data_IF_086543591209
#
_entry.id   IF_086543591209
#
_cell.length_a   1.000
_cell.length_b   1.000
_cell.length_c   1.000
_cell.angle_alpha   90.00
_cell.angle_beta   90.00
_cell.angle_gamma   90.00
#
_symmetry.space_group_name_H-M   'P 1'
#
loop_
_entity.id
_entity.type
_entity.pdbx_description
1 polymer ?
#
# COMPACT_ATOMS: atom_id res chain seq x y z
N UNK A 1 -18.36 3.16 51.56
CA UNK A 1 -16.92 2.77 50.98
C UNK A 1 -16.40 3.50 49.31
N UNK A 2 -16.86 5.15 49.15
CA UNK A 2 -16.97 5.77 48.74
C UNK A 2 -16.17 7.26 49.02
N UNK A 3 -15.29 7.16 50.15
CA UNK A 3 -14.52 7.94 50.82
C UNK A 3 -12.84 7.92 50.84
N UNK A 4 -12.58 7.36 50.53
CA UNK A 4 -11.07 6.97 50.56
C UNK A 4 -10.18 7.27 49.52
N UNK A 5 -11.09 7.88 48.24
CA UNK A 5 -10.57 8.01 47.03
C UNK A 5 -9.70 9.60 46.41
N UNK A 6 -10.15 10.11 47.00
CA UNK A 6 -10.04 11.84 46.92
C UNK A 6 -8.87 12.48 47.41
N UNK A 7 -7.59 11.64 48.71
CA UNK A 7 -7.21 12.43 49.39
C UNK A 7 -5.74 12.27 48.56
N UNK A 8 -5.50 11.75 47.79
CA UNK A 8 -3.65 11.35 47.06
C UNK A 8 -2.82 12.21 45.41
N UNK A 9 -4.03 13.23 45.32
CA UNK A 9 -4.06 13.79 44.02
C UNK A 9 -3.64 15.15 44.34
N UNK A 10 -3.20 15.92 45.51
CA UNK A 10 -2.68 16.95 46.27
C UNK A 10 -1.33 17.21 47.08
N UNK A 11 -0.33 16.37 46.33
CA UNK A 11 0.81 16.86 47.16
C UNK A 11 1.91 16.66 46.00
N UNK A 12 1.91 17.18 44.40
CA UNK A 12 3.15 17.38 43.75
C UNK A 12 2.91 18.40 43.01
N UNK A 13 2.80 19.60 43.33
CA UNK A 13 3.34 21.27 43.03
C UNK A 13 3.66 21.77 43.86
N UNK A 14 5.19 21.60 44.12
CA UNK A 14 6.03 22.79 44.84
C UNK A 14 7.32 22.30 44.85
N UNK A 15 8.55 23.11 43.51
CA UNK A 15 9.43 23.52 43.83
C UNK A 15 10.17 23.84 41.95
N UNK A 16 9.79 25.00 41.69
CA UNK A 16 10.03 26.53 42.17
C UNK A 16 11.43 27.00 42.49
N UNK A 17 12.03 27.99 41.10
CA UNK A 17 12.89 29.19 40.87
C UNK A 17 13.66 29.09 41.90
N UNK A 18 15.00 29.23 41.63
CA UNK A 18 16.10 30.43 41.86
C UNK A 18 17.20 29.94 41.28
N UNK A 19 17.89 30.93 40.48
CA UNK A 19 18.64 32.11 40.50
C UNK A 19 19.37 33.01 39.27
N UNK A 20 19.29 33.72 38.99
CA UNK A 20 20.16 34.67 39.19
C UNK A 20 21.92 34.18 38.97
N UNK A 21 22.68 35.01 37.84
CA UNK A 21 22.59 36.47 37.26
C UNK A 21 24.18 36.57 37.40
N UNK A 22 24.73 36.61 36.41
CA UNK A 22 26.10 37.99 36.11
C UNK A 22 26.46 38.30 34.57
N UNK A 23 26.35 39.74 34.70
CA UNK A 23 26.85 40.56 33.76
C UNK A 23 28.44 40.58 33.57
N UNK A 24 29.12 40.37 32.70
CA UNK A 24 30.07 41.44 32.11
C UNK A 24 30.60 40.95 30.74
N UNK A 25 30.10 42.80 30.37
CA UNK A 25 30.74 43.12 28.94
C UNK A 25 32.17 43.40 29.12
N UNK A 26 32.90 44.44 27.91
CA UNK A 26 33.29 43.67 26.56
C UNK A 26 34.66 44.03 26.13
N UNK A 27 35.18 43.30 25.62
CA UNK A 27 36.55 43.62 25.28
C UNK A 27 36.52 43.08 23.36
N UNK A 28 37.19 44.38 22.85
CA UNK A 28 37.02 44.73 21.71
C UNK A 28 39.01 44.13 21.38
N UNK A 29 38.51 43.77 19.91
CA UNK A 29 39.96 43.89 18.83
C UNK A 29 40.42 42.53 18.39
N UNK A 30 41.23 42.65 17.39
CA UNK A 30 41.11 42.99 16.05
C UNK A 30 41.09 42.08 15.53
N UNK A 31 40.58 42.15 13.97
CA UNK A 31 40.37 41.53 12.50
C UNK A 31 41.46 41.46 11.93
N UNK A 32 42.32 40.29 11.64
CA UNK A 32 42.99 39.50 10.37
C UNK A 32 41.99 39.82 9.13
N UNK A 33 42.91 39.96 7.89
CA UNK A 33 42.44 40.07 7.15
C UNK A 33 41.94 38.98 6.24
N UNK A 34 40.98 39.13 5.28
CA UNK A 34 40.01 38.65 4.22
C UNK A 34 40.85 37.27 3.62
N UNK A 35 40.87 35.90 4.19
CA UNK A 35 40.56 35.19 3.59
C UNK A 35 40.44 34.54 2.61
N UNK A 36 40.34 34.41 1.28
CA UNK A 36 39.66 34.09 0.15
C UNK A 36 38.87 32.52 0.21
N UNK A 37 37.03 33.05 0.61
CA UNK A 37 36.53 31.61 0.49
C UNK A 37 36.55 30.70 -0.60
N UNK A 38 37.11 29.77 -0.54
CA UNK A 38 36.93 28.78 -1.75
C UNK A 38 35.52 28.42 -1.58
N UNK A 39 34.43 28.29 -2.82
CA UNK A 39 33.30 27.75 -2.65
C UNK A 39 33.21 26.33 -2.58
N UNK A 40 32.59 25.65 -1.12
CA UNK A 40 32.16 24.34 -1.28
C UNK A 40 31.46 23.53 -2.29
N UNK A 41 32.40 22.70 -2.84
CA UNK A 41 31.83 21.84 -4.07
C UNK A 41 30.78 21.27 -3.10
N UNK A 42 29.28 21.32 -3.97
CA UNK A 42 28.18 20.70 -3.28
C UNK A 42 28.36 19.00 -3.40
N UNK A 43 28.52 19.24 -1.81
CA UNK A 43 28.43 17.92 -1.75
C UNK A 43 26.88 16.93 -1.70
N UNK A 44 27.17 16.38 -2.10
CA UNK A 44 25.53 15.58 -2.95
C UNK A 44 25.24 15.19 -1.28
N UNK A 45 24.24 15.57 -0.30
CA UNK A 45 23.50 15.59 0.77
C UNK A 45 23.11 13.81 0.19
N UNK A 46 23.97 12.94 1.01
CA UNK A 46 22.75 11.56 0.90
C UNK A 46 21.80 11.54 1.96
N UNK A 47 20.58 11.90 1.30
CA UNK A 47 19.25 11.90 1.13
C UNK A 47 19.37 10.62 2.10
N UNK A 48 18.80 9.99 3.44
CA UNK A 48 18.13 9.08 3.84
C UNK A 48 17.66 8.52 2.80
N UNK A 49 17.23 6.63 2.53
CA UNK A 49 16.40 5.81 1.70
C UNK A 49 15.19 6.22 2.65
N UNK A 50 14.31 6.84 1.07
CA UNK A 50 12.98 6.52 1.81
C UNK A 50 12.19 4.91 1.17
N UNK A 51 11.72 4.60 2.78
CA UNK A 51 11.05 3.09 2.85
C UNK A 51 9.86 3.09 2.26
N UNK A 52 9.07 2.74 1.02
CA UNK A 52 7.66 1.92 0.74
C UNK A 52 7.60 0.95 1.64
N UNK A 53 6.44 0.90 2.31
CA UNK A 53 5.75 -0.30 2.57
C UNK A 53 4.51 -1.22 1.54
N UNK A 54 4.78 -2.05 1.48
CA UNK A 54 4.10 -2.26 0.52
C UNK A 54 3.56 -3.88 0.91
N UNK A 55 1.88 -3.70 1.08
CA UNK A 55 1.20 -4.90 1.24
C UNK A 55 0.68 -5.83 0.28
N UNK A 56 0.48 -7.02 0.29
CA UNK A 56 0.11 -7.98 -0.65
C UNK A 56 -0.24 -9.58 0.17
N UNK A 57 -1.03 -10.19 -0.40
CA UNK A 57 -1.86 -11.11 -0.56
C UNK A 57 -1.06 -12.49 -1.21
N UNK A 58 -0.22 -12.23 -2.25
CA UNK A 58 0.74 -13.46 -2.69
C UNK A 58 1.18 -14.37 -1.64
N UNK A 59 0.70 -15.69 -1.64
CA UNK A 59 1.47 -17.16 -0.70
C UNK A 59 2.96 -16.77 -1.07
N UNK A 60 3.18 -17.00 0.39
CA UNK A 60 4.82 -16.98 0.47
C UNK A 60 5.91 -18.14 -0.39
N UNK A 61 4.68 -19.28 -0.91
CA UNK A 61 5.55 -19.71 -2.00
C UNK A 61 4.66 -20.27 -3.00
N UNK A 62 4.14 -18.91 -3.26
CA UNK A 62 4.05 -18.91 -4.99
C UNK A 62 5.11 -17.94 -5.80
N UNK A 63 4.43 -18.25 -7.28
CA UNK A 63 5.21 -17.84 -8.45
C UNK A 63 5.46 -16.16 -8.15
N UNK A 64 4.54 -15.74 -7.95
CA UNK A 64 3.99 -14.28 -8.00
C UNK A 64 4.89 -14.15 -7.00
N UNK A 65 4.91 -14.43 -5.55
CA UNK A 65 5.85 -13.82 -4.55
C UNK A 65 7.33 -13.89 -4.79
N UNK A 66 7.56 -14.83 -5.54
CA UNK A 66 9.08 -15.66 -6.01
C UNK A 66 9.52 -14.58 -6.76
N UNK A 67 8.90 -13.60 -7.61
CA UNK A 67 8.96 -12.95 -8.88
C UNK A 67 9.02 -11.74 -8.28
N UNK A 68 8.40 -11.23 -7.51
CA UNK A 68 7.95 -10.04 -6.27
C UNK A 68 9.14 -9.68 -5.79
N UNK A 69 9.54 -10.74 -4.95
CA UNK A 69 10.68 -10.40 -3.93
C UNK A 69 11.72 -10.56 -4.58
N UNK A 70 12.14 -11.33 -5.64
CA UNK A 70 13.63 -11.48 -6.45
C UNK A 70 13.55 -10.93 -7.35
N UNK A 71 12.99 -10.66 -8.35
CA UNK A 71 12.97 -9.85 -9.73
C UNK A 71 12.82 -8.30 -9.24
N UNK A 72 11.18 -7.98 -8.97
CA UNK A 72 10.59 -7.01 -9.45
C UNK A 72 11.13 -5.85 -8.30
N UNK A 73 11.07 -6.38 -7.09
CA UNK A 73 11.49 -5.29 -6.14
C UNK A 73 12.97 -4.65 -6.55
N UNK A 74 14.02 -5.98 -6.53
CA UNK A 74 15.35 -5.85 -6.46
C UNK A 74 15.77 -4.66 -8.03
N UNK A 75 14.78 -4.95 -8.75
CA UNK A 75 14.63 -4.02 -10.28
C UNK A 75 14.13 -2.56 -9.98
N UNK A 76 13.27 -2.39 -9.19
CA UNK A 76 13.08 -1.19 -8.98
C UNK A 76 13.52 -0.27 -8.04
N UNK A 77 14.10 -0.89 -7.15
CA UNK A 77 15.33 -0.12 -5.69
C UNK A 77 16.73 -0.08 -6.95
N UNK A 78 17.32 -0.89 -8.19
CA UNK A 78 18.05 -0.33 -8.81
C UNK A 78 17.70 0.62 -9.75
N UNK A 79 16.99 1.11 -10.54
CA UNK A 79 15.98 2.10 -11.09
C UNK A 79 15.77 3.27 -10.41
N UNK A 80 15.20 2.78 -9.07
CA UNK A 80 15.12 3.94 -8.13
C UNK A 80 15.72 4.43 -7.04
N UNK A 81 17.56 4.72 -7.23
CA UNK A 81 18.38 5.03 -6.51
C UNK A 81 17.69 5.50 -5.37
N UNK A 82 17.83 5.23 -3.50
CA UNK A 82 17.35 6.03 -2.81
C UNK A 82 15.60 5.61 -2.06
N UNK A 83 15.73 4.89 -2.82
CA UNK A 83 14.13 4.28 -2.63
C UNK A 83 13.94 2.44 -2.05
N UNK A 84 13.16 2.32 -1.16
CA UNK A 84 13.47 0.79 -0.37
C UNK A 84 12.31 0.32 -0.39
N UNK A 85 11.80 -0.72 -0.56
CA UNK A 85 10.76 -1.93 -0.88
C UNK A 85 10.23 -2.43 0.41
N UNK A 86 9.90 -2.25 0.98
CA UNK A 86 9.38 -3.08 2.94
C UNK A 86 7.87 -4.08 2.02
N UNK A 87 8.02 -5.27 1.64
CA UNK A 87 6.94 -5.69 1.01
C UNK A 87 6.74 -6.66 2.29
N UNK A 88 5.43 -6.91 2.50
CA UNK A 88 4.76 -7.77 3.37
C UNK A 88 3.88 -8.68 2.64
N UNK A 89 3.45 -9.93 3.25
CA UNK A 89 2.43 -11.09 2.77
C UNK A 89 1.37 -10.88 3.83
N UNK A 90 0.31 -11.00 3.35
CA UNK A 90 -0.57 -11.53 4.52
C UNK A 90 -1.69 -12.38 3.69
N UNK A 91 -2.28 -13.22 4.47
CA UNK A 91 -3.32 -14.05 4.33
C UNK A 91 -4.16 -12.71 3.37
N UNK A 92 -5.16 -13.54 2.18
CA UNK A 92 -6.03 -12.87 1.32
C UNK A 92 -7.32 -12.56 2.16
N UNK A 93 -7.55 -13.57 3.36
CA UNK A 93 -8.70 -13.51 4.12
C UNK A 93 -8.21 -12.17 5.08
N UNK A 94 -6.75 -11.90 5.83
CA UNK A 94 -6.71 -11.65 7.10
C UNK A 94 -6.11 -10.38 6.42
N UNK A 95 -6.25 -9.85 5.59
CA UNK A 95 -5.38 -8.35 4.88
C UNK A 95 -6.31 -7.54 4.81
N UNK A 96 -8.09 -7.58 4.25
CA UNK A 96 -8.97 -6.57 4.36
C UNK A 96 -9.14 -6.26 5.94
N UNK A 97 -9.17 -7.20 6.92
CA UNK A 97 -9.31 -6.77 8.16
C UNK A 97 -8.46 -6.31 9.10
N UNK A 98 -6.87 -6.27 8.42
CA UNK A 98 -5.84 -5.57 8.74
C UNK A 98 -5.56 -4.08 8.44
N UNK A 99 -6.21 -4.12 6.83
CA UNK A 99 -6.57 -2.52 6.43
C UNK A 99 -7.55 -2.07 7.12
N UNK A 100 -8.45 -1.95 7.42
CA UNK A 100 -9.58 -1.79 8.60
C UNK A 100 -8.95 -1.43 9.51
N UNK A 101 -8.29 -2.07 10.48
CA UNK A 101 -7.51 -1.86 11.39
C UNK A 101 -6.80 -0.58 11.72
N UNK A 102 -6.15 -1.06 10.48
CA UNK A 102 -4.50 -0.01 9.90
C UNK A 102 -5.16 1.85 10.28
N UNK A 103 -6.49 1.92 9.27
CA UNK A 103 -6.99 2.99 9.01
C UNK A 103 -7.54 3.40 10.38
N UNK A 104 -7.86 2.61 10.93
CA UNK A 104 -8.35 3.49 12.25
C UNK A 104 -7.20 3.88 13.15
N UNK A 105 -6.34 3.55 12.79
CA UNK A 105 -4.73 3.40 14.08
C UNK A 105 -4.04 4.25 13.10
N UNK A 106 -4.32 5.16 12.01
CA UNK A 106 -3.53 5.74 11.32
C UNK A 106 -2.25 4.85 10.98
N UNK A 107 -1.82 4.02 10.60
CA UNK A 107 -0.90 3.03 10.03
C UNK A 107 -0.92 2.14 8.72
N UNK A 108 -1.82 2.62 7.82
CA UNK A 108 -1.73 2.44 6.55
C UNK A 108 -0.16 1.32 6.10
N UNK A 109 -0.52 1.41 5.62
CA UNK A 109 0.59 0.99 4.30
C UNK A 109 0.65 2.05 2.99
N UNK A 110 1.86 2.37 2.75
CA UNK A 110 1.81 3.37 1.78
C UNK A 110 1.38 2.79 0.30
N UNK A 111 1.45 1.43 0.15
CA UNK A 111 1.04 0.33 -1.18
C UNK A 111 0.34 -0.55 -0.69
N UNK A 112 -0.62 -1.25 -1.12
CA UNK A 112 -1.36 -2.27 -1.22
C UNK A 112 -2.23 -2.91 -1.97
N UNK A 113 -1.97 -4.00 -2.23
CA UNK A 113 -2.65 -5.17 -3.37
C UNK A 113 -4.06 -5.14 -2.98
N UNK A 114 -4.90 -4.86 -3.29
CA UNK A 114 -6.45 -5.09 -3.28
C UNK A 114 -7.06 -6.52 -4.08
N UNK A 115 -8.03 -7.30 -3.24
CA UNK A 115 -9.26 -7.42 -3.97
C UNK A 115 -10.12 -6.34 -5.06
N UNK A 116 -10.58 -6.49 -5.92
CA UNK A 116 -11.40 -5.38 -6.60
C UNK A 116 -12.65 -5.23 -6.00
N UNK A 117 -12.74 -6.49 -5.65
CA UNK A 117 -14.25 -6.47 -4.69
C UNK A 117 -14.05 -5.04 -3.54
N UNK A 118 -12.92 -4.90 -2.88
CA UNK A 118 -12.20 -4.38 -2.02
C UNK A 118 -12.67 -2.02 -1.83
N UNK A 119 -12.36 -1.98 -3.40
CA UNK A 119 -11.91 -0.89 -3.88
C UNK A 119 -12.73 0.00 -3.62
N UNK A 120 -14.45 -0.34 -3.74
CA UNK A 120 -15.53 0.80 -3.53
C UNK A 120 -15.07 1.09 -2.17
N UNK A 121 -15.53 0.10 -1.37
CA UNK A 121 -15.55 0.16 0.27
C UNK A 121 -14.00 1.08 0.89
N UNK A 122 -12.99 0.88 -0.04
CA UNK A 122 -12.30 1.54 0.74
C UNK A 122 -12.17 3.33 0.06
N UNK A 123 -12.52 2.68 -1.12
CA UNK A 123 -12.68 4.46 -1.78
C UNK A 123 -14.01 5.15 -0.89
N UNK A 124 -15.01 4.78 -0.29
CA UNK A 124 -15.76 5.49 0.91
C UNK A 124 -15.47 5.55 2.20
N UNK A 125 -14.39 5.27 2.79
CA UNK A 125 -13.77 5.36 3.80
C UNK A 125 -12.63 6.60 3.39
N UNK A 126 -12.37 6.82 2.49
CA UNK A 126 -11.31 8.06 2.26
C UNK A 126 -10.16 7.24 2.68
N UNK A 127 -9.96 6.39 1.97
CA UNK A 127 -8.46 5.29 2.68
C UNK A 127 -7.91 5.47 1.45
N UNK A 128 -7.81 5.38 0.21
CA UNK A 128 -7.31 5.41 -1.22
C UNK A 128 -7.61 6.64 -1.81
N UNK A 129 -6.32 6.69 -2.65
CA UNK A 129 -6.32 8.16 -3.08
C UNK A 129 -6.47 8.04 -4.70
N UNK A 130 -7.24 9.05 -5.37
CA UNK A 130 -7.69 8.99 -6.61
C UNK A 130 -6.04 9.35 -7.65
N UNK A 131 -5.90 8.14 -8.03
CA UNK A 131 -4.50 8.02 -9.13
C UNK A 131 -4.85 8.88 -10.03
N UNK A 132 -5.33 9.11 -10.73
CA UNK A 132 -5.91 10.08 -12.04
C UNK A 132 -5.45 11.48 -11.84
N UNK A 133 -5.89 11.95 -10.21
CA UNK A 133 -5.80 13.13 -9.91
C UNK A 133 -3.73 13.64 -9.32
N UNK A 134 -3.76 12.63 -8.53
CA UNK A 134 -2.15 12.90 -7.76
C UNK A 134 -0.85 12.36 -8.78
N UNK A 135 -1.56 11.67 -10.02
CA UNK A 135 -0.42 10.74 -10.67
C UNK A 135 -0.17 11.97 -11.89
N UNK A 136 0.80 12.34 -11.94
CA UNK A 136 1.05 13.40 -13.21
C UNK A 136 1.02 12.66 -14.28
N UNK A 137 1.88 11.16 -14.38
CA UNK A 137 1.86 10.10 -16.03
C UNK A 137 0.46 9.35 -15.58
N UNK A 138 -0.34 9.51 -15.07
CA UNK A 138 -1.28 8.12 -15.30
C UNK A 138 -1.43 7.89 -16.43
N UNK A 139 -2.05 8.68 -17.37
CA UNK A 139 -2.23 8.14 -18.42
C UNK A 139 -1.84 7.84 -19.39
N UNK A 140 0.12 7.86 -19.60
CA UNK A 140 0.84 7.27 -20.53
C UNK A 140 1.57 6.06 -19.06
N UNK A 141 1.10 5.84 -18.06
CA UNK A 141 1.16 4.33 -17.39
C UNK A 141 0.32 3.59 -17.43
N UNK A 142 -1.00 3.92 -17.65
CA UNK A 142 -1.94 3.01 -17.95
C UNK A 142 -2.67 2.83 -19.42
N UNK A 143 -1.46 3.56 -20.06
CA UNK A 143 -2.37 3.32 -22.13
C UNK A 143 -1.92 2.10 -22.50
N UNK A 144 -1.41 1.02 -22.11
CA UNK A 144 -1.08 -0.09 -22.49
C UNK A 144 -1.93 -1.16 -21.27
N UNK A 145 -2.34 -0.75 -20.64
CA UNK A 145 -3.11 -1.93 -19.65
C UNK A 145 -4.89 -1.83 -20.58
N UNK A 146 -5.53 -3.23 -20.10
CA UNK A 146 -7.07 -3.21 -20.62
C UNK A 146 -7.87 -2.71 -19.83
N UNK A 147 -8.38 -1.83 -21.08
CA UNK A 147 -9.90 -0.90 -20.32
C UNK A 147 -10.86 -1.53 -19.36
N UNK A 148 -11.03 -2.89 -19.60
CA UNK A 148 -12.02 -3.77 -19.05
C UNK A 148 -11.65 -4.14 -17.46
N UNK A 149 -9.89 -4.33 -17.10
CA UNK A 149 -9.50 -4.45 -15.80
C UNK A 149 -9.59 -3.51 -15.76
N UNK A 150 -8.85 -1.64 -16.00
CA UNK A 150 -9.11 -0.63 -15.40
C UNK A 150 -10.02 -0.06 -14.84
N UNK A 151 -11.43 -0.58 -15.33
CA UNK A 151 -12.51 -0.37 -14.59
C UNK A 151 -13.16 -1.00 -13.65
N UNK A 152 -12.42 -1.37 -12.68
CA UNK A 152 -13.15 -2.22 -11.50
C UNK A 152 -11.80 -1.26 -10.60
N UNK A 153 -11.00 -0.64 -10.78
CA UNK A 153 -10.38 0.64 -10.02
C UNK A 153 -10.95 1.76 -10.40
N UNK A 154 -12.40 2.06 -11.04
CA UNK A 154 -13.07 3.33 -11.44
C UNK A 154 -14.30 3.51 -10.36
N UNK A 155 -14.13 4.39 -9.36
CA UNK A 155 -14.93 4.58 -8.66
C UNK A 155 -15.42 5.92 -8.69
N UNK A 156 -16.89 6.61 -8.31
CA UNK A 156 -17.01 8.00 -8.22
C UNK A 156 -16.40 8.70 -8.94
N UNK A 157 -16.05 8.36 -10.60
CA UNK A 157 -15.47 9.25 -11.58
C UNK A 157 -14.22 9.21 -11.51
N UNK A 158 -13.32 8.85 -10.56
CA UNK A 158 -11.59 8.51 -10.20
C UNK A 158 -11.54 7.40 -10.45
N UNK A 159 -10.42 6.98 -10.67
CA UNK A 159 -9.24 5.98 -10.50
C UNK A 159 -8.65 5.64 -9.18
N UNK A 160 -8.93 4.82 -8.54
CA UNK A 160 -8.89 4.38 -7.02
C UNK A 160 -7.51 3.01 -6.64
N UNK A 161 -7.48 2.40 -8.34
CA UNK A 161 -6.57 1.35 -7.95
C UNK A 161 -6.44 1.47 -10.08
N UNK A 162 -5.34 0.45 -9.96
CA UNK A 162 -4.35 0.61 -11.06
C UNK A 162 -4.41 -1.34 -11.64
N UNK A 163 -4.85 -2.50 -12.70
CA UNK A 163 -4.98 -3.25 -12.55
C UNK A 163 -3.76 -3.73 -12.92
N UNK A 164 -3.69 -4.91 -11.73
CA UNK A 164 -2.03 -5.79 -12.13
C UNK A 164 -2.42 -7.08 -12.60
N UNK A 165 -3.24 -7.46 -12.31
CA UNK A 165 -3.61 -8.86 -12.95
C UNK A 165 -4.95 -8.97 -13.36
N UNK A 166 -5.84 -9.76 -13.96
CA UNK A 166 -6.81 -9.95 -14.34
C UNK A 166 -7.28 -11.65 -13.89
N UNK A 167 -8.43 -11.98 -13.75
CA UNK A 167 -8.86 -13.44 -13.83
C UNK A 167 -9.94 -13.61 -14.86
N UNK A 168 -10.31 -14.87 -15.33
CA UNK A 168 -11.29 -15.15 -16.39
C UNK A 168 -11.94 -16.64 -15.55
N UNK A 169 -13.17 -16.66 -15.42
CA UNK A 169 -13.86 -17.71 -15.05
C UNK A 169 -14.23 -18.53 -16.57
N UNK A 170 -13.86 -19.56 -16.19
CA UNK A 170 -14.19 -20.60 -17.76
C UNK A 170 -14.42 -22.14 -16.71
N UNK A 171 -15.50 -22.58 -17.81
CA UNK A 171 -15.80 -23.92 -17.69
C UNK A 171 -14.85 -24.23 -18.40
N UNK A 172 -14.53 -25.64 -17.63
CA UNK A 172 -13.98 -26.74 -18.13
C UNK A 172 -14.82 -28.16 -17.56
N UNK A 173 -14.54 -28.17 -19.06
CA UNK A 173 -15.80 -29.80 -18.97
C UNK A 173 -15.18 -31.04 -19.59
N UNK A 174 -15.24 -32.36 -19.19
CA UNK A 174 -14.54 -33.81 -19.51
C UNK A 174 -15.91 -34.04 -20.82
N UNK A 175 -14.91 -34.21 -22.02
CA UNK A 175 -15.50 -34.45 -22.95
C UNK A 175 -15.83 -35.96 -23.22
N UNK A 176 -14.83 -36.47 -22.99
CA UNK A 176 -15.59 -37.92 -22.73
C UNK A 176 -16.95 -38.14 -21.82
N UNK A 177 -17.38 -37.64 -20.61
CA UNK A 177 -18.10 -37.82 -19.78
C UNK A 177 -19.56 -37.40 -20.26
N UNK A 178 -19.07 -36.04 -21.67
CA UNK A 178 -20.33 -35.48 -21.91
C UNK A 178 -20.88 -36.47 -23.24
N UNK A 179 -20.13 -37.21 -23.64
CA UNK A 179 -20.08 -38.36 -25.28
C UNK A 179 -20.49 -39.21 -24.15
N UNK A 180 -20.24 -39.90 -23.33
CA UNK A 180 -20.82 -41.25 -22.69
C UNK A 180 -22.41 -40.96 -21.89
N UNK A 181 -22.44 -39.64 -21.65
CA UNK A 181 -24.26 -38.93 -21.54
C UNK A 181 -24.79 -38.51 -22.67
N UNK A 182 -24.02 -38.77 -23.51
CA UNK A 182 -24.92 -38.41 -24.98
C UNK A 182 -25.44 -37.12 -25.01
N UNK A 183 -24.51 -35.95 -24.68
CA UNK A 183 -25.21 -34.41 -24.34
C UNK A 183 -24.24 -33.65 -25.17
N UNK A 184 -24.13 -33.04 -26.06
CA UNK A 184 -23.34 -31.98 -26.64
C UNK A 184 -22.50 -31.00 -25.81
N UNK A 185 -21.52 -30.24 -26.24
CA UNK A 185 -21.16 -29.23 -25.10
C UNK A 185 -21.95 -27.87 -24.95
N UNK A 186 -22.66 -27.94 -23.94
CA UNK A 186 -23.43 -26.56 -23.40
C UNK A 186 -22.59 -25.45 -24.11
N UNK A 187 -23.95 -24.73 -25.09
CA UNK A 187 -23.73 -22.96 -25.32
C UNK A 187 -24.71 -22.56 -24.77
N UNK A 188 -25.73 -22.83 -23.81
CA UNK A 188 -26.48 -21.61 -22.87
C UNK A 188 -26.40 -22.31 -21.37
N UNK A 189 -26.92 -21.42 -20.47
CA UNK A 189 -27.10 -21.99 -19.02
C UNK A 189 -27.87 -23.32 -19.25
N UNK A 190 -29.22 -22.98 -19.84
CA UNK A 190 -30.41 -24.31 -20.10
C UNK A 190 -29.74 -25.67 -20.75
N UNK A 191 -28.62 -25.19 -21.27
CA UNK A 191 -28.30 -26.73 -22.33
C UNK A 191 -27.29 -27.08 -20.78
N UNK A 192 -26.27 -26.49 -20.34
CA UNK A 192 -25.56 -26.63 -19.10
C UNK A 192 -26.16 -27.14 -18.36
N UNK A 193 -27.40 -26.75 -17.39
CA UNK A 193 -27.87 -27.52 -16.86
C UNK A 193 -28.45 -28.70 -17.20
N UNK A 194 -29.09 -29.07 -18.07
CA UNK A 194 -29.73 -30.43 -18.81
C UNK A 194 -28.11 -31.05 -18.71
N UNK A 195 -27.02 -30.89 -19.37
CA UNK A 195 -25.85 -31.50 -19.59
C UNK A 195 -25.21 -32.16 -18.09
N UNK A 196 -25.67 -31.22 -17.26
CA UNK A 196 -25.20 -31.47 -15.26
C UNK A 196 -25.79 -32.62 -15.69
N UNK A 197 -27.59 -32.75 -15.38
CA UNK A 197 -27.81 -33.43 -15.04
C UNK A 197 -28.08 -34.69 -15.63
N UNK A 198 -27.34 -34.84 -16.90
CA UNK A 198 -27.17 -36.12 -17.78
C UNK A 198 -26.15 -36.90 -17.28
N UNK A 199 -24.82 -35.88 -16.82
CA UNK A 199 -23.40 -36.31 -16.43
C UNK A 199 -23.76 -36.79 -14.62
N UNK A 200 -24.55 -36.30 -14.07
CA UNK A 200 -24.65 -36.66 -13.08
C UNK A 200 -25.50 -37.61 -12.22
N UNK A 201 -26.46 -38.35 -13.63
CA UNK A 201 -27.08 -39.30 -13.40
C UNK A 201 -26.39 -40.91 -13.44
#
# INVERSE_FOLDING_TARGET
>A
MKMLALLLLAAMMLAAFTACGSNEAPSTSPVPPAETTEKPAAGSAETEPVTINFWHHYSAQSAENETLMNVLIPRFEEENPGIKVNAVSHEWADLHDKILISAQSNTLPDVARLDIAWVPEFQKMGILTALDEEMADFDSVTADLLESAMSTGFVSGHYYAMALNTNTKILFYNEKALEEAGVAVPATMDEFVKAVAAVSG
#
